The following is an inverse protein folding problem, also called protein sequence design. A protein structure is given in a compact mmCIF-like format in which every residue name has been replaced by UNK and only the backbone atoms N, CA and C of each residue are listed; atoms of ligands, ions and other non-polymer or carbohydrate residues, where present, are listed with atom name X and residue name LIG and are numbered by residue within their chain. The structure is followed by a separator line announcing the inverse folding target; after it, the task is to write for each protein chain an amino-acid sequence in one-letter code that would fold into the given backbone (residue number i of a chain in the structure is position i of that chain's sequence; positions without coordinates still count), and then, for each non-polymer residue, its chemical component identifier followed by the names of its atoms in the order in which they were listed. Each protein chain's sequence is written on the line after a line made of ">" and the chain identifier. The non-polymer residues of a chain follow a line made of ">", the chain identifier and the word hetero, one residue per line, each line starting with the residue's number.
data_IF_699774330542
#
_entry.id   IF_699774330542
#
_cell.length_a   1.000
_cell.length_b   1.000
_cell.length_c   1.000
_cell.angle_alpha   90.00
_cell.angle_beta   90.00
_cell.angle_gamma   90.00
#
_symmetry.space_group_name_H-M   'P 1'
#
loop_
_entity.id
_entity.type
_entity.pdbx_description
1 polymer ?
#
# COMPACT_ATOMS: atom_id res chain seq x y z
N UNK A 1 27.44 20.03 7.58
CA UNK A 1 25.91 19.42 8.63
C UNK A 1 24.94 18.40 7.21
N UNK A 2 25.53 16.82 7.15
CA UNK A 2 24.41 16.17 6.07
C UNK A 2 23.18 16.23 6.78
N UNK A 3 21.71 17.09 5.83
CA UNK A 3 20.46 16.71 6.26
C UNK A 3 20.52 15.70 5.63
N UNK A 4 19.99 14.42 6.66
CA UNK A 4 19.69 13.07 6.26
C UNK A 4 18.00 13.63 6.55
N UNK A 5 17.57 13.32 5.32
CA UNK A 5 16.09 13.47 4.85
C UNK A 5 15.58 11.87 5.38
N UNK A 6 14.84 12.04 6.45
CA UNK A 6 14.10 10.62 7.45
C UNK A 6 13.58 10.23 6.47
N UNK A 7 13.41 8.61 5.83
CA UNK A 7 12.14 7.87 5.07
C UNK A 7 11.68 7.06 5.98
N UNK A 8 10.08 8.10 5.67
CA UNK A 8 8.85 7.17 6.63
C UNK A 8 8.10 5.87 5.72
N UNK A 9 8.14 4.77 6.17
CA UNK A 9 7.24 3.84 5.57
C UNK A 9 6.37 3.23 6.61
N UNK A 10 5.16 4.04 6.28
CA UNK A 10 3.51 3.14 7.44
C UNK A 10 3.14 1.80 6.82
N UNK A 11 2.93 0.69 7.31
CA UNK A 11 2.58 -0.71 6.63
C UNK A 11 1.09 -0.18 7.53
N UNK A 12 0.57 -0.36 6.57
CA UNK A 12 -1.00 -0.58 7.05
C UNK A 12 -2.18 -1.52 6.47
N UNK A 13 -3.24 -2.17 7.61
CA UNK A 13 -4.10 -2.90 6.49
C UNK A 13 -5.28 -2.48 5.88
N UNK A 14 -5.69 -2.75 4.76
CA UNK A 14 -7.24 -2.76 4.12
C UNK A 14 -8.09 -3.26 4.29
N UNK A 15 -7.97 -3.98 5.36
CA UNK A 15 -8.95 -4.87 6.10
C UNK A 15 -9.64 -6.13 4.99
N UNK A 16 -10.98 -6.73 5.46
CA UNK A 16 -11.26 -8.01 4.55
C UNK A 16 -12.36 -7.63 3.33
N UNK A 17 -12.00 -6.52 2.91
CA UNK A 17 -13.34 -5.61 2.13
C UNK A 17 -13.30 -4.62 1.82
N UNK A 18 -14.54 -3.96 1.41
CA UNK A 18 -14.81 -2.75 0.30
C UNK A 18 -13.52 -1.48 1.74
N UNK A 19 -13.73 -0.34 1.32
CA UNK A 19 -12.87 0.98 1.79
C UNK A 19 -13.27 1.17 3.01
N UNK A 20 -14.47 1.26 3.27
CA UNK A 20 -15.61 1.78 4.43
C UNK A 20 -15.27 0.54 5.69
N UNK A 21 -14.25 -0.47 5.58
CA UNK A 21 -13.62 -1.16 6.32
C UNK A 21 -12.57 -0.92 6.82
N UNK A 22 -12.05 0.01 6.23
CA UNK A 22 -10.78 1.15 7.02
C UNK A 22 -10.73 1.11 8.57
N UNK A 23 -10.20 1.11 9.51
CA UNK A 23 -10.18 1.35 10.38
C UNK A 23 -9.90 3.17 9.93
N UNK A 24 -10.09 4.38 11.18
CA UNK A 24 -9.80 5.29 10.94
C UNK A 24 -8.42 5.59 10.54
N UNK A 25 -7.41 5.51 11.48
CA UNK A 25 -5.52 5.19 11.30
C UNK A 25 -5.60 5.03 9.83
N UNK A 26 -5.77 4.04 9.85
CA UNK A 26 -5.51 3.54 8.26
C UNK A 26 -5.43 4.72 7.09
N UNK A 27 -6.74 5.12 7.65
CA UNK A 27 -7.61 5.98 6.33
C UNK A 27 -6.48 7.51 6.03
N UNK A 28 -6.63 7.83 8.08
CA UNK A 28 -5.54 8.87 7.96
C UNK A 28 -3.95 9.33 7.44
N UNK A 29 -3.16 7.45 7.55
CA UNK A 29 -2.03 7.51 7.56
C UNK A 29 -2.33 7.27 5.54
N UNK A 30 -2.86 6.92 4.89
CA UNK A 30 -3.26 6.48 3.73
C UNK A 30 -3.58 8.13 3.08
N UNK A 31 -3.92 9.02 3.41
CA UNK A 31 -4.56 10.58 2.87
C UNK A 31 -3.37 11.19 3.45
N UNK A 32 -2.58 11.05 4.16
CA UNK A 32 -1.39 12.04 4.61
C UNK A 32 -0.09 11.40 3.77
N UNK A 33 -0.45 10.34 3.15
CA UNK A 33 0.78 9.31 2.56
C UNK A 33 1.21 10.92 1.13
N UNK A 34 2.74 10.80 0.51
CA UNK A 34 3.08 10.98 -0.41
C UNK A 34 2.84 10.19 -1.69
N UNK A 35 2.69 8.60 -0.88
CA UNK A 35 2.14 8.00 -2.42
C UNK A 35 1.93 6.38 -1.66
N UNK A 36 1.05 5.70 -2.26
CA UNK A 36 0.44 4.79 -1.68
C UNK A 36 0.67 3.18 -2.58
N UNK A 37 1.68 2.36 -2.06
CA UNK A 37 2.33 1.16 -2.75
C UNK A 37 1.16 -0.38 -2.40
N UNK A 38 0.47 -0.26 -3.22
CA UNK A 38 -0.38 -1.41 -2.97
C UNK A 38 0.47 -3.41 -3.39
N UNK A 39 0.26 -3.85 -2.88
CA UNK A 39 0.43 -5.37 -2.81
C UNK A 39 -0.43 -5.66 -4.30
N UNK A 40 -1.66 -5.50 -4.56
CA UNK A 40 -2.15 -5.99 -5.57
C UNK A 40 -3.54 -4.96 -5.98
N UNK A 41 -4.21 -4.16 -7.52
CA UNK A 41 -4.99 -3.66 -7.59
C UNK A 41 -6.89 -4.17 -7.53
N UNK A 42 -6.47 -5.63 -6.95
CA UNK A 42 -7.62 -7.16 -7.05
C UNK A 42 -8.28 -5.96 -5.30
N UNK A 43 -7.70 -6.09 -4.52
CA UNK A 43 -8.47 -5.60 -3.13
C UNK A 43 -9.61 -4.68 -3.63
N UNK A 44 -10.69 -5.11 -2.82
CA UNK A 44 -12.06 -4.03 -3.01
C UNK A 44 -12.11 -3.40 -2.42
N UNK A 45 -11.19 -2.05 -1.29
CA UNK A 45 -10.96 -1.18 -0.72
C UNK A 45 -10.32 -0.51 -1.81
N UNK A 46 -9.73 -0.88 -2.83
CA UNK A 46 -9.09 0.07 -3.93
C UNK A 46 -9.66 0.71 -4.45
N UNK A 47 -11.00 0.24 -4.63
CA UNK A 47 -11.90 1.09 -5.41
C UNK A 47 -12.58 2.91 -4.61
N UNK A 48 -12.13 2.58 -3.16
CA UNK A 48 -12.63 3.35 -2.29
C UNK A 48 -11.16 4.11 -2.12
N UNK A 49 -9.99 4.19 -2.22
CA UNK A 49 -8.96 4.84 -1.55
C UNK A 49 -9.32 6.05 -1.65
N UNK A 50 -8.39 7.39 -0.56
CA UNK A 50 -8.42 8.41 -0.69
C UNK A 50 -8.11 8.93 -1.96
N UNK A 51 -8.57 9.75 -2.74
CA UNK A 51 -8.41 10.57 -4.02
C UNK A 51 -7.34 11.65 -4.03
N UNK A 52 -6.34 11.55 -4.56
CA UNK A 52 -5.12 12.44 -4.86
C UNK A 52 -3.42 12.41 -4.47
N UNK A 53 -3.65 11.13 -3.88
CA UNK A 53 -2.45 10.50 -3.76
C UNK A 53 -2.57 9.56 -4.80
N UNK A 54 -1.07 9.87 -5.19
CA UNK A 54 -0.26 8.83 -5.93
C UNK A 54 -0.58 7.22 -5.88
N UNK A 55 -1.00 6.39 -6.56
CA UNK A 55 -1.02 4.89 -6.00
C UNK A 55 0.15 4.19 -7.11
N UNK A 56 0.84 3.24 -6.89
CA UNK A 56 1.85 2.46 -6.97
C UNK A 56 1.24 1.07 -6.99
N UNK A 57 1.24 0.14 -8.27
CA UNK A 57 0.40 -1.40 -8.01
C UNK A 57 1.49 -2.44 -7.99
N UNK A 58 2.06 -3.04 -6.96
CA UNK A 58 3.17 -4.40 -7.34
C UNK A 58 2.15 -5.73 -8.49
N UNK A 59 1.61 -5.72 -9.14
CA UNK A 59 1.03 -6.94 -9.30
C UNK A 59 1.93 -7.64 -10.26
N UNK A 60 2.67 -7.00 -11.24
CA UNK A 60 3.62 -7.53 -11.66
C UNK A 60 4.81 -7.91 -10.59
N UNK A 61 5.30 -8.12 -10.30
CA UNK A 61 5.94 -8.14 -8.92
C UNK A 61 5.69 -10.02 -8.53
N UNK A 62 4.54 -10.14 -8.12
CA UNK A 62 3.90 -11.12 -7.68
C UNK A 62 2.90 -12.04 -9.00
N UNK A 63 2.50 -11.75 -10.28
CA UNK A 63 2.25 -11.94 -11.11
C UNK A 63 3.12 -13.03 -12.15
N UNK A 64 4.63 -12.80 -12.03
CA UNK A 64 5.75 -13.60 -12.68
C UNK A 64 6.33 -14.47 -12.14
N UNK A 65 5.82 -14.46 -10.42
CA UNK A 65 6.45 -15.82 -9.53
C UNK A 65 5.57 -16.52 -9.55
N UNK A 66 5.70 -18.03 -9.44
CA UNK A 66 4.59 -19.04 -8.76
C UNK A 66 5.18 -19.68 -7.46
N UNK A 67 6.50 -19.10 -6.61
CA UNK A 67 6.80 -18.96 -5.08
C UNK A 67 6.84 -17.56 -4.91
N UNK A 68 6.23 -16.98 -3.24
CA UNK A 68 6.14 -16.41 -2.84
C UNK A 68 7.46 -16.35 -2.16
N UNK A 69 8.85 -17.30 -2.10
CA UNK A 69 10.26 -17.18 -1.32
C UNK A 69 10.76 -16.16 -2.46
N UNK A 70 10.41 -16.36 -4.11
CA UNK A 70 11.23 -15.42 -4.95
C UNK A 70 11.20 -13.88 -4.80
N UNK A 71 9.98 -13.68 -4.11
CA UNK A 71 9.41 -12.06 -4.14
C UNK A 71 9.99 -11.75 -2.82
N UNK A 72 9.91 -12.78 -1.54
CA UNK A 72 10.56 -12.20 -0.06
C UNK A 72 11.36 -13.87 0.06
N UNK A 73 12.79 -13.29 0.04
CA UNK A 73 14.09 -14.05 0.12
C UNK A 73 14.20 -13.82 1.78
N UNK A 74 14.60 -15.04 2.06
CA UNK A 74 14.15 -15.27 3.75
C UNK A 74 16.21 -14.53 4.03
#
# INVERSE_FOLDING_TARGET
>A
MTQHSDILITIVGLGPGEAGMLTRDAWEALTGASVIYLRTQRHPAVAGLPAGVPIQICDDIYEDTADLSAVYPL
#
